data_IF_986218644388
#
_entry.id   IF_986218644388
#
_cell.length_a   1.000
_cell.length_b   1.000
_cell.length_c   1.000
_cell.angle_alpha   90.00
_cell.angle_beta   90.00
_cell.angle_gamma   90.00
#
_symmetry.space_group_name_H-M   'P 1'
#
loop_
_entity.id
_entity.type
_entity.pdbx_description
1 polymer ?
#
# COMPACT_ATOMS: atom_id res chain seq x y z
N UNK A 1 -13.50 -11.64 35.48
CA UNK A 1 -12.45 -11.27 34.23
C UNK A 1 -13.52 -10.48 33.25
N UNK A 2 -13.56 -9.05 33.32
CA UNK A 2 -14.61 -8.33 32.29
C UNK A 2 -13.90 -8.43 30.86
N UNK A 3 -15.14 -9.74 30.33
CA UNK A 3 -14.88 -10.36 28.93
C UNK A 3 -15.38 -8.55 27.83
N UNK A 4 -14.03 -7.67 27.67
CA UNK A 4 -14.34 -6.74 26.42
C UNK A 4 -14.32 -7.16 25.18
N UNK A 5 -15.83 -7.85 24.89
CA UNK A 5 -15.90 -8.37 23.37
C UNK A 5 -15.47 -7.03 22.93
N UNK A 6 -15.15 -6.72 21.49
CA UNK A 6 -14.04 -5.58 20.62
C UNK A 6 -15.57 -5.61 20.26
N UNK A 7 -15.36 -4.19 20.01
CA UNK A 7 -16.60 -3.72 19.48
C UNK A 7 -17.23 -3.65 17.90
N UNK A 8 -18.03 -3.81 17.53
CA UNK A 8 -18.60 -4.67 16.36
C UNK A 8 -18.53 -3.79 15.50
N UNK A 9 -18.76 -2.23 15.64
CA UNK A 9 -18.29 -0.69 15.08
C UNK A 9 -16.71 -0.21 14.97
N UNK A 10 -16.25 -0.37 13.79
CA UNK A 10 -15.10 0.43 13.54
C UNK A 10 -15.33 1.57 14.24
N UNK A 11 -13.89 1.95 15.39
CA UNK A 11 -13.85 3.38 15.92
C UNK A 11 -12.09 4.10 15.31
N UNK A 12 -12.21 4.98 14.92
CA UNK A 12 -11.07 5.61 14.45
C UNK A 12 -10.42 6.47 15.64
N UNK A 13 -9.28 6.44 15.81
CA UNK A 13 -8.38 7.52 16.36
C UNK A 13 -7.15 7.80 15.40
N UNK A 14 -7.11 9.71 15.57
CA UNK A 14 -6.43 10.23 15.24
C UNK A 14 -5.20 10.90 16.38
N UNK A 15 -4.08 10.36 16.28
CA UNK A 15 -2.57 10.84 17.33
C UNK A 15 -2.22 11.97 16.39
N UNK A 16 -1.33 12.73 16.80
CA UNK A 16 -0.57 13.64 16.20
C UNK A 16 0.41 13.52 16.63
N UNK A 17 1.95 13.35 16.59
CA UNK A 17 3.59 13.31 17.13
C UNK A 17 3.85 14.27 16.48
N UNK A 18 4.03 15.52 16.85
CA UNK A 18 5.43 16.53 16.23
C UNK A 18 6.07 16.91 17.15
N UNK A 19 7.07 18.40 16.66
CA UNK A 19 7.55 19.33 17.87
C UNK A 19 6.73 20.35 17.63
N UNK A 20 5.69 21.28 18.40
CA UNK A 20 4.93 22.35 17.79
C UNK A 20 6.13 23.64 17.73
N UNK A 21 6.89 23.42 18.55
CA UNK A 21 7.93 24.42 18.67
C UNK A 21 8.64 25.29 17.73
N UNK A 22 8.63 25.96 16.83
CA UNK A 22 9.25 26.34 15.98
C UNK A 22 10.61 27.90 16.06
N UNK A 23 11.73 27.41 15.91
CA UNK A 23 12.52 28.72 16.34
C UNK A 23 11.82 30.03 15.78
N UNK A 24 12.79 31.23 16.02
CA UNK A 24 12.88 32.85 15.37
C UNK A 24 12.70 32.59 13.63
N UNK A 25 12.11 33.03 12.87
CA UNK A 25 11.59 32.83 11.46
C UNK A 25 11.80 31.34 11.11
N UNK A 26 11.50 30.28 12.16
CA UNK A 26 11.17 28.30 11.36
C UNK A 26 9.69 29.39 10.85
N UNK A 27 9.67 27.95 9.46
CA UNK A 27 8.40 27.68 8.83
C UNK A 27 8.32 26.50 8.27
N UNK A 28 8.61 25.43 8.87
CA UNK A 28 8.34 24.22 8.50
C UNK A 28 8.13 23.48 9.37
N UNK A 29 6.69 22.55 9.75
CA UNK A 29 5.96 21.64 10.63
C UNK A 29 6.24 20.49 9.86
N UNK A 30 6.61 19.50 10.89
CA UNK A 30 6.48 18.03 10.47
C UNK A 30 5.69 17.40 11.93
N UNK A 31 4.92 17.03 11.34
CA UNK A 31 4.03 15.79 11.92
C UNK A 31 3.71 14.46 11.59
N UNK A 32 3.56 13.56 12.30
CA UNK A 32 3.37 12.05 12.32
C UNK A 32 1.94 11.82 12.56
N UNK A 33 1.09 11.71 11.50
CA UNK A 33 -0.59 11.44 12.15
C UNK A 33 -0.80 10.03 12.18
N UNK A 34 -0.87 9.18 13.29
CA UNK A 34 -0.97 7.79 13.37
C UNK A 34 -2.27 7.86 13.20
N UNK A 35 -3.08 7.01 12.66
CA UNK A 35 -4.69 6.90 12.19
C UNK A 35 -4.93 5.29 12.56
N UNK A 36 -5.34 5.25 13.39
CA UNK A 36 -6.37 3.77 14.26
C UNK A 36 -7.91 3.68 13.83
N UNK A 37 -7.88 2.30 13.30
CA UNK A 37 -8.90 1.71 12.93
C UNK A 37 -9.16 0.56 14.26
N UNK A 38 -10.15 0.18 15.03
CA UNK A 38 -10.57 -1.25 16.13
C UNK A 38 -11.46 -1.28 16.18
N UNK A 39 -11.90 -2.34 15.87
CA UNK A 39 -13.59 -3.02 15.65
C UNK A 39 -13.98 -3.36 14.37
N UNK A 40 -14.78 -4.02 14.01
CA UNK A 40 -15.17 -4.39 12.59
C UNK A 40 -14.88 -5.73 12.21
N UNK A 41 -14.22 -6.51 13.02
CA UNK A 41 -13.35 -7.79 12.66
C UNK A 41 -14.66 -8.84 13.79
N UNK A 42 -14.88 -10.16 12.91
CA UNK A 42 -15.27 -11.15 13.17
C UNK A 42 -16.66 -11.57 13.80
N UNK A 43 -17.51 -10.81 13.43
CA UNK A 43 -19.31 -11.48 13.14
C UNK A 43 -19.55 -10.85 12.50
N UNK A 44 -21.03 -12.21 11.74
CA UNK A 44 -22.02 -11.36 11.28
C UNK A 44 -22.57 -11.16 12.29
N UNK A 45 -23.33 -9.63 12.39
CA UNK A 45 -24.29 -9.17 13.17
C UNK A 45 -23.92 -7.49 13.35
N UNK A 46 -24.53 -6.80 12.35
CA UNK A 46 -25.04 -5.20 12.89
C UNK A 46 -23.84 -4.43 12.49
N UNK A 47 -23.92 -3.50 11.40
CA UNK A 47 -23.41 -2.60 10.84
C UNK A 47 -23.94 -1.51 11.34
N UNK A 48 -22.63 -0.39 11.61
CA UNK A 48 -23.01 1.44 12.02
C UNK A 48 -24.26 1.26 12.04
N UNK A 49 -24.82 2.24 13.37
CA UNK A 49 -26.69 2.71 13.07
C UNK A 49 -26.18 4.01 11.94
N UNK A 50 -26.48 3.82 10.95
CA UNK A 50 -26.25 4.68 9.77
C UNK A 50 -25.27 4.19 8.58
N UNK A 51 -24.57 2.32 8.84
CA UNK A 51 -23.83 2.07 7.85
C UNK A 51 -24.87 0.51 7.95
N UNK A 52 -25.46 0.28 6.93
CA UNK A 52 -26.50 -0.94 6.64
C UNK A 52 -25.17 -2.02 6.30
N UNK A 53 -24.98 -2.98 6.72
CA UNK A 53 -24.03 -4.06 6.76
C UNK A 53 -23.06 -3.56 6.68
N UNK A 54 -22.07 -4.95 6.41
CA UNK A 54 -20.59 -5.05 6.35
C UNK A 54 -20.56 -4.88 4.59
N UNK A 55 -20.48 -3.63 3.79
CA UNK A 55 -20.54 -3.33 2.00
C UNK A 55 -20.23 -4.44 1.35
N UNK A 56 -21.57 -4.65 0.61
CA UNK A 56 -21.12 -5.32 -0.37
C UNK A 56 -19.90 -5.34 -0.61
N UNK A 57 -18.99 -6.06 -0.81
CA UNK A 57 -17.51 -6.35 -1.09
C UNK A 57 -17.25 -7.18 -2.41
N UNK A 58 -16.42 -6.62 -3.58
CA UNK A 58 -16.32 -7.27 -4.60
C UNK A 58 -14.41 -7.91 -4.67
N UNK A 59 -14.78 -8.72 -5.25
CA UNK A 59 -13.03 -8.66 -5.95
C UNK A 59 -12.62 -9.68 -6.99
N UNK A 60 -11.69 -8.66 -7.52
CA UNK A 60 -11.10 -9.45 -9.17
C UNK A 60 -10.04 -10.22 -8.73
N UNK A 61 -9.70 -11.49 -9.62
CA UNK A 61 -8.31 -12.06 -9.50
C UNK A 61 -7.85 -12.19 -10.83
N UNK A 62 -7.01 -11.40 -10.85
CA UNK A 62 -6.51 -11.36 -12.32
C UNK A 62 -4.98 -12.51 -12.49
N UNK A 63 -5.03 -13.40 -12.85
CA UNK A 63 -4.12 -14.74 -13.46
C UNK A 63 -2.96 -14.73 -14.49
N UNK A 64 -2.19 -13.87 -14.56
CA UNK A 64 -1.14 -14.51 -15.88
C UNK A 64 -1.33 -16.28 -15.95
N UNK A 65 -1.52 -15.96 -17.52
CA UNK A 65 -1.50 -16.83 -18.16
C UNK A 65 -0.75 -16.70 -19.66
N UNK A 66 0.15 -15.83 -19.29
CA UNK A 66 1.32 -15.65 -20.93
C UNK A 66 2.21 -17.20 -20.96
N UNK A 67 2.90 -17.16 -22.09
CA UNK A 67 3.96 -17.99 -22.41
C UNK A 67 4.70 -18.44 -20.88
N UNK A 68 5.25 -17.93 -20.75
CA UNK A 68 6.33 -17.95 -19.44
C UNK A 68 5.68 -18.56 -18.20
N UNK A 69 4.47 -18.93 -17.97
CA UNK A 69 3.75 -19.97 -16.93
C UNK A 69 3.82 -20.86 -17.18
N UNK A 70 4.50 -21.80 -18.29
CA UNK A 70 4.41 -22.93 -18.72
C UNK A 70 5.75 -23.09 -18.22
N UNK A 71 6.76 -23.01 -18.01
CA UNK A 71 8.33 -22.99 -18.17
C UNK A 71 8.40 -22.12 -16.54
N UNK A 72 9.16 -22.97 -15.46
CA UNK A 72 8.26 -23.99 -15.47
C UNK A 72 6.70 -24.35 -14.72
N UNK A 73 6.28 -26.14 -15.29
CA UNK A 73 5.21 -26.11 -15.43
C UNK A 73 4.41 -25.88 -13.70
N UNK A 74 4.83 -25.84 -13.01
CA UNK A 74 5.21 -25.33 -11.65
C UNK A 74 4.39 -24.14 -11.31
N UNK A 75 4.96 -23.12 -12.14
CA UNK A 75 4.12 -21.46 -12.38
C UNK A 75 2.38 -21.65 -12.48
N UNK A 76 2.14 -22.26 -13.29
CA UNK A 76 0.48 -22.49 -13.87
C UNK A 76 -0.46 -23.36 -12.50
N UNK A 77 0.25 -24.36 -11.93
CA UNK A 77 -0.32 -24.73 -11.21
C UNK A 77 0.09 -24.29 -9.87
N UNK A 78 0.87 -23.29 -9.39
CA UNK A 78 0.67 -23.02 -8.32
C UNK A 78 -0.15 -21.32 -8.73
N UNK A 79 -0.38 -21.06 -9.62
CA UNK A 79 -0.99 -19.92 -9.57
C UNK A 79 -2.75 -20.63 -9.65
N UNK A 80 -3.32 -21.86 -10.12
CA UNK A 80 -4.34 -22.59 -10.05
C UNK A 80 -4.50 -22.67 -8.41
N UNK A 81 -3.39 -23.01 -7.99
CA UNK A 81 -3.70 -23.21 -6.56
C UNK A 81 -4.07 -22.50 -5.42
N UNK A 82 -3.03 -21.34 -5.67
CA UNK A 82 -3.13 -19.97 -5.11
C UNK A 82 -4.37 -19.41 -5.56
N UNK A 83 -4.88 -19.39 -6.58
CA UNK A 83 -6.56 -18.43 -6.65
C UNK A 83 -7.37 -19.52 -6.24
N UNK A 84 -7.36 -21.14 -6.36
CA UNK A 84 -8.32 -21.90 -5.48
C UNK A 84 -8.20 -21.49 -4.04
N UNK A 85 -7.20 -21.05 -3.46
CA UNK A 85 -6.82 -20.72 -1.85
C UNK A 85 -7.81 -19.60 -1.74
N UNK A 86 -7.64 -18.28 -2.59
CA UNK A 86 -8.07 -17.47 -2.30
C UNK A 86 -9.94 -17.04 -2.54
N UNK A 87 -10.22 -18.02 -3.84
CA UNK A 87 -11.75 -18.21 -3.65
C UNK A 87 -12.22 -19.00 -2.51
N UNK A 88 -12.03 -19.90 -1.65
CA UNK A 88 -12.24 -20.49 -0.77
C UNK A 88 -11.86 -19.40 0.92
N UNK A 89 -11.02 -18.56 0.83
CA UNK A 89 -11.11 -17.65 1.67
C UNK A 89 -12.30 -16.14 1.58
N UNK A 90 -12.59 -16.02 0.67
CA UNK A 90 -13.88 -15.41 0.61
C UNK A 90 -14.85 -15.37 1.50
N UNK A 91 -15.53 -14.32 2.00
CA UNK A 91 -16.53 -14.81 2.66
C UNK A 91 -18.05 -15.08 1.93
N UNK A 92 -18.98 -15.80 2.11
CA UNK A 92 -19.92 -15.97 1.98
C UNK A 92 -20.66 -14.91 1.37
N UNK A 93 -21.72 -14.58 0.49
CA UNK A 93 -22.37 -12.83 0.08
C UNK A 93 -21.27 -12.26 -0.74
N UNK A 94 -19.75 -12.68 -0.83
CA UNK A 94 -18.64 -12.02 -1.46
C UNK A 94 -18.85 -11.24 -2.85
N UNK A 95 -19.01 -10.55 -3.95
CA UNK A 95 -18.86 -10.47 -5.76
C UNK A 95 -17.83 -11.19 -5.82
N UNK A 96 -17.60 -11.75 -6.68
CA UNK A 96 -16.16 -12.29 -7.48
C UNK A 96 -16.09 -12.37 -8.65
N UNK A 97 -14.65 -12.05 -9.17
CA UNK A 97 -14.77 -12.65 -10.72
C UNK A 97 -13.32 -13.50 -10.95
N UNK A 98 -12.65 -14.61 -11.74
CA UNK A 98 -11.18 -14.54 -11.88
C UNK A 98 -11.26 -14.34 -13.72
N UNK A 99 -10.10 -13.61 -13.87
CA UNK A 99 -9.81 -13.30 -15.27
C UNK A 99 -8.38 -13.62 -15.44
N UNK A 100 -8.04 -14.62 -16.60
CA UNK A 100 -6.74 -14.57 -16.98
C UNK A 100 -6.42 -13.95 -17.98
N UNK A 101 -5.18 -13.24 -18.01
CA UNK A 101 -4.36 -12.18 -17.97
C UNK A 101 -3.27 -12.57 -19.13
N UNK A 102 -3.28 -12.08 -20.46
CA UNK A 102 -2.20 -12.40 -21.36
C UNK A 102 -1.71 -10.72 -22.04
N UNK A 103 -1.68 -10.59 -23.34
CA UNK A 103 -1.93 -9.19 -24.25
C UNK A 103 -3.51 -8.97 -24.51
N UNK A 104 -4.11 -9.87 -24.11
CA UNK A 104 -5.27 -9.30 -23.76
C UNK A 104 -5.78 -10.06 -22.31
N UNK A 105 -7.11 -9.77 -22.04
CA UNK A 105 -8.02 -9.87 -20.54
C UNK A 105 -9.20 -10.96 -21.15
N UNK A 106 -9.42 -11.73 -20.86
CA UNK A 106 -10.77 -13.15 -20.30
C UNK A 106 -11.02 -12.85 -19.04
N UNK A 107 -12.66 -13.14 -19.11
CA UNK A 107 -13.32 -13.69 -17.95
C UNK A 107 -13.23 -15.30 -18.26
N UNK A 108 -12.88 -15.80 -16.98
CA UNK A 108 -12.57 -17.10 -16.83
C UNK A 108 -14.18 -17.78 -16.28
N UNK A 109 -14.40 -16.76 -14.91
CA UNK A 109 -15.24 -17.41 -14.21
C UNK A 109 -16.22 -16.01 -13.59
N UNK A 110 -17.26 -15.35 -13.39
CA UNK A 110 -18.60 -16.31 -14.13
C UNK A 110 -18.73 -16.47 -15.67
N UNK A 111 -17.89 -15.85 -16.73
CA UNK A 111 -17.55 -15.90 -18.25
C UNK A 111 -18.93 -15.13 -18.47
N UNK A 112 -19.82 -14.16 -17.87
CA UNK A 112 -20.65 -13.88 -17.99
C UNK A 112 -20.76 -12.05 -18.34
N UNK A 113 -19.87 -11.35 -18.07
CA UNK A 113 -19.52 -9.79 -18.11
C UNK A 113 -19.93 -9.40 -16.67
N UNK A 114 -20.36 -10.20 -15.41
CA UNK A 114 -20.65 -9.61 -14.33
C UNK A 114 -19.99 -10.36 -13.44
N UNK A 115 -20.07 -10.41 -11.96
CA UNK A 115 -19.85 -10.88 -10.98
C UNK A 115 -20.37 -12.25 -10.16
N UNK A 116 -20.06 -12.98 -9.81
CA UNK A 116 -20.33 -14.21 -8.64
C UNK A 116 -20.98 -13.87 -7.64
N UNK A 117 -21.79 -14.86 -7.32
CA UNK A 117 -21.03 -14.19 -5.61
C UNK A 117 -21.26 -15.70 -4.75
N UNK A 118 -20.20 -15.54 -3.93
CA UNK A 118 -19.82 -16.88 -3.05
C UNK A 118 -20.79 -17.45 -2.33
N UNK A 119 -20.85 -18.32 -2.65
CA UNK A 119 -21.61 -19.65 -1.78
C UNK A 119 -20.76 -20.80 -2.05
N UNK A 120 -20.90 -21.92 -1.33
CA UNK A 120 -20.35 -23.16 -1.64
C UNK A 120 -20.51 -23.76 -2.84
N UNK A 121 -21.30 -23.68 -3.68
CA UNK A 121 -21.89 -23.98 -5.32
C UNK A 121 -20.92 -23.10 -6.50
N UNK A 122 -20.37 -21.80 -6.12
CA UNK A 122 -20.32 -20.58 -6.73
C UNK A 122 -18.55 -20.83 -6.64
N UNK A 123 -18.06 -21.38 -5.90
CA UNK A 123 -16.54 -21.63 -5.14
C UNK A 123 -16.06 -22.75 -5.91
N UNK A 124 -17.27 -23.78 -5.82
CA UNK A 124 -16.57 -25.26 -6.51
C UNK A 124 -16.53 -25.16 -8.06
N UNK A 125 -17.73 -23.99 -8.82
CA UNK A 125 -17.30 -23.71 -10.34
C UNK A 125 -16.42 -23.47 -10.52
N UNK A 126 -15.61 -21.89 -9.76
CA UNK A 126 -14.91 -21.27 -9.83
C UNK A 126 -13.80 -22.12 -9.82
N UNK A 127 -13.98 -22.98 -8.93
CA UNK A 127 -12.58 -23.76 -8.66
C UNK A 127 -12.15 -24.87 -10.39
N UNK A 128 -13.11 -25.32 -10.33
CA UNK A 128 -13.47 -26.17 -12.20
C UNK A 128 -12.93 -25.16 -12.81
N UNK A 129 -13.41 -24.03 -13.15
CA UNK A 129 -12.92 -23.40 -14.30
C UNK A 129 -11.79 -22.77 -14.03
N UNK A 130 -10.71 -23.29 -13.22
CA UNK A 130 -9.45 -22.98 -13.32
C UNK A 130 -8.73 -24.05 -13.87
N UNK A 131 -9.26 -24.66 -13.83
CA UNK A 131 -8.82 -26.18 -14.91
C UNK A 131 -8.32 -25.77 -16.34
N UNK A 132 -9.27 -24.56 -16.87
CA UNK A 132 -9.52 -24.21 -17.90
C UNK A 132 -7.92 -23.14 -18.31
N UNK A 133 -7.30 -22.32 -17.04
CA UNK A 133 -6.25 -21.48 -17.60
C UNK A 133 -5.24 -22.07 -18.16
N UNK A 134 -4.75 -21.80 -19.28
CA UNK A 134 -3.62 -22.02 -20.22
C UNK A 134 -2.53 -21.14 -20.45
N UNK A 135 -1.24 -21.42 -20.06
CA UNK A 135 -0.18 -20.97 -20.91
C UNK A 135 -0.23 -20.21 -22.11
N UNK A 136 -0.18 -19.05 -22.39
CA UNK A 136 -0.39 -18.50 -23.83
C UNK A 136 -0.53 -17.16 -24.42
N UNK A 137 0.40 -16.78 -25.40
CA UNK A 137 0.52 -15.37 -25.34
C UNK A 137 1.24 -14.56 -24.75
N UNK A 138 1.25 -13.07 -24.68
CA UNK A 138 2.19 -12.19 -24.13
C UNK A 138 1.47 -11.76 -22.77
N UNK A 139 1.65 -10.50 -22.38
CA UNK A 139 1.39 -9.66 -21.33
C UNK A 139 1.36 -8.29 -21.50
N UNK A 140 0.25 -8.04 -21.03
CA UNK A 140 -0.42 -6.46 -20.81
C UNK A 140 -1.17 -6.54 -20.26
N UNK A 141 -0.68 -6.07 -18.75
CA UNK A 141 -1.33 -5.72 -17.71
C UNK A 141 -2.54 -4.61 -17.54
N UNK A 142 -2.07 -3.57 -18.60
CA UNK A 142 -3.33 -2.73 -18.65
C UNK A 142 -4.71 -2.83 -18.96
N UNK A 143 -4.64 -4.01 -20.03
CA UNK A 143 -6.09 -5.27 -19.73
C UNK A 143 -6.56 -5.39 -18.98
N UNK A 144 -5.98 -6.48 -18.23
CA UNK A 144 -6.41 -6.77 -17.29
C UNK A 144 -7.17 -6.02 -15.98
N UNK A 145 -6.52 -4.87 -15.99
CA UNK A 145 -6.78 -3.65 -14.92
C UNK A 145 -7.92 -3.28 -15.53
N UNK A 146 -8.41 -3.07 -16.67
CA UNK A 146 -9.57 -1.98 -17.50
C UNK A 146 -10.65 -3.52 -17.45
N UNK A 147 -10.23 -4.62 -17.35
CA UNK A 147 -11.47 -5.49 -17.37
C UNK A 147 -12.14 -5.65 -16.38
N UNK A 148 -10.99 -5.86 -14.73
CA UNK A 148 -10.78 -5.56 -13.54
C UNK A 148 -11.82 -4.80 -12.97
N UNK A 149 -11.70 -3.19 -13.19
CA UNK A 149 -12.61 -2.32 -13.07
C UNK A 149 -13.83 -2.13 -13.81
N UNK A 150 -14.19 -3.12 -14.56
CA UNK A 150 -15.36 -3.21 -15.98
C UNK A 150 -16.34 -4.14 -15.21
N UNK A 151 -15.96 -5.10 -14.46
CA UNK A 151 -16.36 -6.42 -14.00
C UNK A 151 -16.81 -5.79 -12.35
N UNK A 152 -15.87 -4.75 -11.42
CA UNK A 152 -16.09 -4.39 -10.37
C UNK A 152 -17.45 -3.41 -10.26
N UNK A 153 -17.03 -2.55 -11.76
CA UNK A 153 -18.06 -1.46 -11.87
C UNK A 153 -19.27 -1.95 -12.36
N UNK A 154 -20.05 -3.31 -12.64
CA UNK A 154 -20.76 -4.27 -12.72
C UNK A 154 -21.96 -3.93 -11.59
N UNK A 155 -21.69 -4.05 -10.46
CA UNK A 155 -22.31 -4.15 -9.20
C UNK A 155 -22.26 -2.54 -8.37
N UNK A 156 -23.09 -2.99 -7.88
CA UNK A 156 -23.25 -1.61 -6.47
C UNK A 156 -22.38 -2.40 -5.40
N UNK A 157 -20.84 -1.99 -5.21
CA UNK A 157 -19.86 -2.14 -4.24
C UNK A 157 -19.24 -1.25 -3.48
N UNK A 158 -19.14 -1.55 -1.98
CA UNK A 158 -18.68 -0.63 -0.98
C UNK A 158 -17.29 -0.86 -1.31
N UNK A 159 -16.95 -1.94 -1.03
CA UNK A 159 -15.22 -2.12 -1.50
C UNK A 159 -14.70 -3.18 -2.44
N UNK A 160 -14.17 -2.43 -3.26
CA UNK A 160 -13.86 -3.43 -4.70
C UNK A 160 -12.05 -3.12 -4.73
N UNK A 161 -11.41 -4.51 -4.93
CA UNK A 161 -10.23 -5.40 -4.53
C UNK A 161 -9.84 -6.15 -5.89
N UNK A 162 -8.61 -5.80 -6.58
CA UNK A 162 -8.23 -6.77 -7.39
C UNK A 162 -6.68 -7.06 -6.58
N UNK A 163 -7.10 -8.19 -7.16
CA UNK A 163 -5.52 -9.32 -6.82
C UNK A 163 -4.71 -9.68 -8.40
N UNK A 164 -3.77 -9.63 -8.41
CA UNK A 164 -3.04 -9.75 -9.78
C UNK A 164 -1.59 -10.20 -9.14
N UNK A 165 -1.56 -11.40 -10.14
CA UNK A 165 -0.82 -12.43 -10.40
C UNK A 165 0.49 -11.79 -11.96
N UNK A 166 1.65 -12.26 -11.76
CA UNK A 166 2.32 -12.09 -12.84
C UNK A 166 3.89 -12.67 -12.74
N UNK A 167 4.40 -13.12 -13.63
CA UNK A 167 5.59 -13.61 -13.48
C UNK A 167 6.71 -12.91 -14.86
N UNK A 168 5.85 -12.22 -15.36
CA UNK A 168 6.86 -11.70 -17.10
C UNK A 168 6.62 -10.43 -16.66
N UNK A 169 7.55 -9.84 -17.43
CA UNK A 169 7.47 -7.92 -17.98
C UNK A 169 6.35 -7.82 -19.02
N UNK A 170 5.70 -7.07 -18.86
CA UNK A 170 4.75 -6.27 -19.48
C UNK A 170 5.27 -5.54 -21.08
N UNK A 171 5.58 -6.68 -21.74
CA UNK A 171 6.16 -5.95 -22.95
C UNK A 171 5.12 -6.07 -24.15
N UNK A 172 3.87 -6.19 -23.89
CA UNK A 172 2.86 -6.38 -24.96
C UNK A 172 2.00 -4.95 -24.95
N UNK A 173 2.16 -4.52 -24.17
CA UNK A 173 1.72 -2.73 -24.26
C UNK A 173 3.06 -1.76 -24.20
N UNK A 174 2.84 -0.28 -24.27
CA UNK A 174 3.91 0.62 -23.64
C UNK A 174 3.31 0.85 -22.35
N UNK A 175 4.63 1.25 -22.03
CA UNK A 175 4.57 2.28 -20.44
C UNK A 175 3.19 2.92 -21.00
N UNK A 176 3.20 3.92 -21.32
CA UNK A 176 2.20 4.95 -21.77
C UNK A 176 0.92 4.48 -21.63
N UNK A 177 0.71 3.19 -22.07
CA UNK A 177 -0.49 2.83 -21.94
C UNK A 177 -1.02 1.79 -20.48
N UNK A 178 -0.14 1.57 -19.98
CA UNK A 178 -0.45 0.99 -18.52
C UNK A 178 -0.75 2.45 -18.10
N UNK A 179 0.25 3.42 -18.19
CA UNK A 179 -0.15 4.52 -17.28
C UNK A 179 -1.43 5.02 -17.19
N UNK A 180 -2.03 5.42 -18.47
CA UNK A 180 -3.20 5.31 -18.80
C UNK A 180 -4.28 4.35 -18.57
N UNK A 181 -3.91 2.94 -18.40
CA UNK A 181 -4.75 1.96 -17.39
C UNK A 181 -5.14 2.33 -16.10
N UNK A 182 -3.94 2.77 -15.59
CA UNK A 182 -4.20 2.91 -14.11
C UNK A 182 -4.60 3.93 -13.76
N UNK A 183 -4.18 5.17 -14.38
CA UNK A 183 -5.17 6.82 -13.90
C UNK A 183 -6.76 5.97 -14.36
N UNK A 184 -6.98 5.65 -15.43
CA UNK A 184 -8.52 5.67 -15.67
C UNK A 184 -9.06 4.33 -14.32
N UNK A 185 -8.01 3.62 -13.65
CA UNK A 185 -8.30 2.68 -12.45
C UNK A 185 -8.23 3.53 -11.14
N UNK A 186 -7.62 4.14 -10.50
CA UNK A 186 -7.13 4.79 -9.52
C UNK A 186 -8.31 5.75 -9.30
N UNK A 187 -8.57 5.11 -7.96
CA UNK A 187 -9.63 5.60 -7.23
C UNK A 187 -11.05 4.59 -6.91
N UNK A 188 -10.81 3.79 -7.82
CA UNK A 188 -12.11 2.77 -8.75
C UNK A 188 -12.27 1.76 -8.02
N UNK A 189 -11.05 1.35 -7.73
CA UNK A 189 -10.99 -0.18 -6.78
C UNK A 189 -9.25 -0.11 -6.17
N UNK A 190 -9.10 -0.84 -5.61
CA UNK A 190 -7.05 -0.94 -4.58
C UNK A 190 -6.95 -2.35 -4.85
N UNK A 191 -5.95 -2.42 -5.57
CA UNK A 191 -4.46 -3.00 -6.42
C UNK A 191 -3.54 -4.00 -5.64
N UNK A 192 -3.75 -5.22 -4.58
CA UNK A 192 -2.57 -5.89 -4.56
C UNK A 192 -1.90 -6.54 -5.37
N UNK A 193 -0.46 -6.94 -5.98
CA UNK A 193 -0.07 -7.38 -7.35
C UNK A 193 1.37 -7.91 -6.67
N UNK A 194 1.15 -9.46 -7.23
CA UNK A 194 2.56 -10.33 -7.20
C UNK A 194 3.34 -10.70 -8.03
N UNK A 195 4.52 -10.87 -8.02
CA UNK A 195 5.51 -10.81 -8.93
C UNK A 195 5.82 -12.41 -8.43
N UNK A 196 5.86 -13.32 -9.85
CA UNK A 196 6.17 -14.70 -9.31
C UNK A 196 7.62 -15.12 -10.02
N UNK A 197 8.67 -15.39 -9.07
CA UNK A 197 9.85 -16.07 -9.53
C UNK A 197 10.65 -14.89 -9.99
N UNK A 198 11.32 -14.65 -10.44
CA UNK A 198 12.27 -13.58 -11.56
C UNK A 198 12.27 -12.88 -12.61
N UNK A 199 11.88 -13.31 -13.45
CA UNK A 199 11.16 -12.75 -14.96
C UNK A 199 10.38 -11.89 -15.30
N UNK A 200 10.04 -10.93 -14.06
CA UNK A 200 9.31 -9.42 -13.85
C UNK A 200 10.20 -8.31 -14.01
N UNK A 201 9.63 -7.35 -14.03
CA UNK A 201 9.92 -6.10 -13.55
C UNK A 201 9.69 -5.50 -12.22
N UNK A 202 10.29 -4.98 -11.35
CA UNK A 202 10.16 -4.71 -9.84
C UNK A 202 9.36 -3.40 -9.96
N UNK A 203 10.07 -2.56 -10.89
CA UNK A 203 9.20 -1.22 -11.00
C UNK A 203 7.52 -1.07 -11.47
N UNK A 204 7.55 -2.09 -12.15
CA UNK A 204 6.14 -2.11 -12.76
C UNK A 204 5.14 -3.05 -12.01
N UNK A 205 5.26 -3.91 -11.05
CA UNK A 205 4.38 -4.70 -10.24
C UNK A 205 4.22 -3.56 -8.77
N UNK A 206 5.69 -2.90 -8.46
CA UNK A 206 5.41 -2.25 -7.52
C UNK A 206 4.52 -0.97 -7.86
N UNK A 207 4.79 -0.16 -9.00
CA UNK A 207 4.16 0.90 -9.71
C UNK A 207 2.47 0.87 -9.66
N UNK A 208 2.32 -0.42 -10.19
CA UNK A 208 0.67 -0.85 -9.54
C UNK A 208 0.08 -0.64 -8.55
N UNK A 209 0.59 -1.22 -7.32
CA UNK A 209 0.60 -1.07 -6.18
C UNK A 209 0.22 -0.07 -5.88
N UNK A 210 1.56 0.78 -6.07
CA UNK A 210 1.57 2.33 -5.64
C UNK A 210 0.11 2.95 -5.99
N UNK A 211 0.36 2.79 -7.13
CA UNK A 211 -0.96 3.42 -8.23
C UNK A 211 -2.41 2.88 -7.46
N UNK A 212 -2.49 2.03 -7.61
CA UNK A 212 -3.91 1.75 -7.18
C UNK A 212 -4.00 1.35 -5.31
N UNK A 213 -3.63 1.55 -4.45
CA UNK A 213 -3.08 1.87 -3.10
C UNK A 213 -3.45 0.56 -2.67
N UNK A 214 -2.30 -0.65 -2.80
CA UNK A 214 -2.11 -1.73 -2.41
C UNK A 214 -0.91 -2.02 -1.65
N UNK A 215 -0.39 -2.99 -2.24
CA UNK A 215 1.09 -3.65 -1.89
C UNK A 215 1.18 -4.69 -2.97
N UNK A 216 2.71 -4.59 -3.22
CA UNK A 216 3.52 -5.57 -3.90
C UNK A 216 4.56 -6.22 -3.08
N UNK A 217 4.61 -7.82 -3.97
CA UNK A 217 5.53 -8.44 -2.82
C UNK A 217 6.20 -9.44 -4.08
N UNK A 218 6.85 -10.49 -3.79
CA UNK A 218 7.88 -11.31 -4.76
C UNK A 218 7.82 -12.56 -4.02
N UNK A 219 6.91 -13.53 -4.23
CA UNK A 219 6.39 -14.85 -4.52
C UNK A 219 7.92 -16.11 -4.92
N UNK A 220 9.31 -15.64 -4.79
CA UNK A 220 10.04 -16.29 -5.07
C UNK A 220 9.76 -18.23 -5.63
N UNK A 221 9.27 -18.53 -4.77
CA UNK A 221 9.02 -19.88 -4.59
C UNK A 221 7.13 -20.11 -5.05
N UNK A 222 6.67 -20.77 -6.20
CA UNK A 222 5.53 -20.33 -6.69
C UNK A 222 5.02 -21.97 -5.15
N UNK A 223 5.64 -22.46 -4.71
CA UNK A 223 4.81 -23.23 -3.38
C UNK A 223 4.76 -22.04 -2.38
N UNK A 224 4.59 -21.24 -2.00
CA UNK A 224 4.60 -19.96 -1.44
C UNK A 224 3.47 -19.01 -1.94
N UNK A 225 2.76 -19.23 -2.85
CA UNK A 225 2.06 -18.61 -3.75
C UNK A 225 0.50 -18.82 -2.68
N UNK A 226 -0.08 -20.04 -2.78
CA UNK A 226 -0.74 -20.34 -1.84
C UNK A 226 -2.00 -19.83 -0.58
N UNK A 227 -0.24 -19.67 0.29
CA UNK A 227 -0.31 -18.67 1.92
C UNK A 227 -0.18 -17.54 1.39
N UNK A 228 -0.12 -17.27 0.62
CA UNK A 228 0.22 -15.09 0.19
C UNK A 228 -1.01 -15.22 -0.40
N UNK A 229 -1.48 -15.43 -1.25
CA UNK A 229 -3.45 -15.40 -1.21
C UNK A 229 -3.75 -15.61 -0.34
N UNK A 230 -4.18 -16.64 0.33
CA UNK A 230 -4.97 -16.31 1.55
C UNK A 230 -4.56 -15.13 2.48
N UNK A 231 -3.78 -15.29 2.91
CA UNK A 231 -3.02 -14.02 3.64
C UNK A 231 -3.88 -12.55 3.02
N UNK A 232 -3.49 -12.17 1.87
CA UNK A 232 -3.86 -10.88 0.95
C UNK A 232 -5.34 -10.89 1.00
N UNK A 233 -6.08 -12.13 0.45
CA UNK A 233 -7.43 -12.23 0.60
C UNK A 233 -8.30 -11.92 1.69
N UNK A 234 -7.74 -12.68 3.04
CA UNK A 234 -7.97 -12.85 4.61
C UNK A 234 -8.08 -10.71 4.77
N UNK A 235 -6.66 -10.15 4.51
CA UNK A 235 -6.48 -8.29 4.79
C UNK A 235 -7.92 -7.91 3.96
N UNK A 236 -8.02 -8.02 2.84
CA UNK A 236 -8.84 -7.53 1.76
C UNK A 236 -10.63 -7.64 2.67
N UNK A 237 -10.82 -9.17 2.73
CA UNK A 237 -12.05 -9.30 3.72
C UNK A 237 -12.10 -8.88 5.58
N UNK A 238 -11.21 -8.14 5.86
CA UNK A 238 -11.09 -7.99 6.67
C UNK A 238 -11.59 -6.18 6.94
N UNK A 239 -11.42 -5.66 5.24
CA UNK A 239 -11.60 -4.38 5.62
C UNK A 239 -13.52 -3.95 5.57
N UNK A 240 -13.69 -3.30 6.29
CA UNK A 240 -15.44 -2.97 7.05
C UNK A 240 -15.60 -1.50 6.77
N UNK A 241 -14.78 -0.80 6.32
CA UNK A 241 -15.22 1.01 5.91
C UNK A 241 -14.39 1.18 4.66
N UNK A 242 -15.00 1.40 3.65
CA UNK A 242 -14.90 1.59 2.21
C UNK A 242 -14.12 3.20 1.95
N UNK A 243 -13.87 3.30 1.30
CA UNK A 243 -13.32 4.95 0.85
C UNK A 243 -13.10 6.13 1.67
N UNK A 244 -12.37 5.47 2.47
CA UNK A 244 -11.72 7.00 3.63
C UNK A 244 -10.84 7.67 2.69
N UNK A 245 -11.00 8.91 3.06
CA UNK A 245 -10.06 9.70 2.60
C UNK A 245 -9.18 10.52 4.52
N UNK A 246 -8.04 11.32 3.97
CA UNK A 246 -7.28 11.55 4.86
C UNK A 246 -7.54 13.28 4.55
N UNK A 247 -8.53 14.13 4.75
CA UNK A 247 -8.89 15.53 4.70
C UNK A 247 -7.65 16.37 5.51
N UNK A 248 -6.80 16.89 4.70
CA UNK A 248 -6.15 18.28 5.34
C UNK A 248 -6.87 19.85 5.07
N UNK A 249 -7.00 20.74 5.93
CA UNK A 249 -7.39 21.77 6.15
C UNK A 249 -6.48 22.58 6.59
N UNK A 250 -6.23 23.80 5.72
CA UNK A 250 -5.13 24.79 6.05
C UNK A 250 -5.88 26.03 6.27
N UNK A 251 -5.20 27.24 7.33
CA UNK A 251 -5.45 28.09 7.27
C UNK A 251 -4.73 29.18 6.09
N UNK A 252 -5.21 30.57 6.36
CA UNK A 252 -4.64 31.12 4.75
C UNK A 252 -2.67 31.13 5.26
N UNK A 253 -2.44 31.15 3.78
CA UNK A 253 -0.47 31.44 3.74
C UNK A 253 0.05 30.39 4.56
N UNK A 254 -0.82 29.03 4.60
CA UNK A 254 -0.25 27.92 4.81
C UNK A 254 0.01 26.88 4.04
N UNK A 255 0.58 25.87 3.09
CA UNK A 255 1.03 25.17 2.30
C UNK A 255 1.21 23.85 2.90
N UNK A 256 0.78 23.05 2.21
CA UNK A 256 1.30 21.49 2.55
C UNK A 256 2.37 21.18 1.99
N UNK A 257 3.50 20.78 2.02
CA UNK A 257 4.54 20.76 1.62
C UNK A 257 4.38 18.95 1.42
N UNK A 258 4.42 17.95 1.87
CA UNK A 258 3.70 16.50 1.47
C UNK A 258 3.01 15.79 2.48
N UNK A 259 2.41 14.93 1.54
CA UNK A 259 1.75 14.18 2.64
C UNK A 259 2.20 12.54 2.31
N UNK A 260 2.66 11.79 3.38
CA UNK A 260 3.26 10.29 2.61
C UNK A 260 2.64 9.81 3.96
N UNK A 261 2.12 8.50 3.29
CA UNK A 261 2.10 6.93 4.24
C UNK A 261 3.75 6.58 4.73
N UNK A 262 3.74 6.08 6.01
CA UNK A 262 5.49 6.15 6.50
C UNK A 262 4.98 4.70 6.98
N UNK A 263 3.94 4.20 7.53
CA UNK A 263 3.58 3.08 7.60
C UNK A 263 2.28 2.06 7.28
N UNK A 264 2.14 1.10 7.08
CA UNK A 264 3.03 -0.28 7.23
C UNK A 264 4.01 0.22 5.73
N UNK A 265 4.02 0.58 4.65
CA UNK A 265 4.28 0.99 3.75
C UNK A 265 4.78 2.68 3.52
N UNK A 266 6.07 2.48 3.06
CA UNK A 266 6.04 3.76 2.52
C UNK A 266 5.30 4.39 1.22
N UNK A 267 4.38 5.61 1.08
CA UNK A 267 4.00 5.91 -0.69
C UNK A 267 3.65 7.15 -0.17
N UNK A 268 3.80 8.16 -1.40
CA UNK A 268 3.91 9.66 -1.41
C UNK A 268 2.60 9.61 -2.22
N UNK A 269 1.34 10.33 -1.12
CA UNK A 269 0.20 10.42 -1.74
C UNK A 269 0.09 12.00 -1.93
N UNK A 270 1.56 13.03 -1.81
CA UNK A 270 1.36 14.29 -2.56
C UNK A 270 0.39 14.75 -3.71
N UNK A 271 0.61 13.66 -4.66
CA UNK A 271 0.46 14.44 -6.18
C UNK A 271 -1.73 13.41 -6.09
N UNK A 272 -1.33 12.84 -5.10
CA UNK A 272 -3.21 12.14 -5.46
C UNK A 272 -4.19 13.19 -4.96
N UNK A 273 -3.45 14.36 -4.03
CA UNK A 273 -4.68 15.64 -3.73
C UNK A 273 -5.65 15.79 -4.47
N UNK A 274 -6.85 15.91 -3.81
CA UNK A 274 -8.44 16.24 -4.83
C UNK A 274 -8.55 17.47 -3.84
N UNK A 275 -9.68 18.48 -4.82
CA UNK A 275 -9.75 19.41 -3.84
C UNK A 275 -11.26 19.46 -3.02
N UNK A 276 -11.60 19.15 -1.95
CA UNK A 276 -12.21 18.99 -0.71
C UNK A 276 -13.31 20.46 -0.19
N UNK A 277 -13.27 21.45 -0.59
CA UNK A 277 -13.62 22.54 -0.66
C UNK A 277 -12.53 23.36 -0.11
N UNK A 278 -12.67 24.87 0.47
CA UNK A 278 -11.78 26.22 0.48
C UNK A 278 -11.24 25.69 1.57
N UNK A 279 -9.55 25.74 0.97
CA UNK A 279 -8.58 25.51 1.69
C UNK A 279 -8.44 23.72 2.01
N UNK A 280 -9.12 22.96 2.00
CA UNK A 280 -9.36 21.45 2.19
C UNK A 280 -9.00 20.92 1.14
N UNK A 281 -7.83 19.97 1.44
CA UNK A 281 -7.45 18.58 0.02
C UNK A 281 -7.39 17.80 0.63
N UNK A 282 -8.32 16.43 0.20
CA UNK A 282 -8.34 15.09 0.20
C UNK A 282 -7.15 14.36 -0.28
N UNK A 283 -6.79 13.09 0.71
CA UNK A 283 -5.85 12.49 0.12
C UNK A 283 -6.53 10.67 0.28
N UNK A 284 -6.23 10.35 -0.74
CA UNK A 284 -7.25 8.63 -0.72
C UNK A 284 -6.26 7.68 0.27
N UNK A 285 -7.24 7.19 0.91
CA UNK A 285 -6.16 6.16 1.82
C UNK A 285 -6.85 5.01 1.85
N UNK A 286 -8.10 4.67 0.48
CA UNK A 286 -8.65 3.32 0.45
C UNK A 286 -9.48 2.85 1.61
N UNK A 287 -9.26 1.82 1.68
CA UNK A 287 -10.85 1.08 2.43
C UNK A 287 -9.68 0.55 3.92
N UNK A 288 -10.45 0.23 4.97
CA UNK A 288 -9.89 0.28 6.16
C UNK A 288 -10.77 -0.98 6.91
N UNK A 289 -9.93 -1.57 7.86
CA UNK A 289 -10.28 -2.89 8.68
C UNK A 289 -9.96 -2.66 10.29
N UNK A 290 -9.72 -3.58 10.81
CA UNK A 290 -8.94 -3.62 12.07
C UNK A 290 -7.28 -3.43 11.86
N UNK A 291 -6.85 -2.23 11.85
CA UNK A 291 -5.26 -1.82 11.44
C UNK A 291 -5.22 -0.58 11.65
N UNK A 292 -3.62 -0.05 11.63
CA UNK A 292 -3.33 1.21 11.87
C UNK A 292 -2.08 1.75 10.83
N UNK A 293 -1.84 2.72 10.20
CA UNK A 293 -1.45 3.73 9.15
C UNK A 293 -0.79 5.05 9.65
N UNK A 294 0.35 5.24 9.56
CA UNK A 294 1.44 6.39 9.79
C UNK A 294 0.98 6.92 8.83
N UNK A 295 1.18 8.13 8.83
CA UNK A 295 1.43 9.72 8.00
C UNK A 295 2.46 10.50 8.21
N UNK A 296 3.27 11.23 7.25
CA UNK A 296 3.87 12.40 7.60
C UNK A 296 3.46 13.28 6.91
N UNK A 297 3.24 14.26 7.81
CA UNK A 297 2.72 15.38 6.98
C UNK A 297 3.59 16.84 7.32
N UNK A 298 4.33 17.12 5.67
CA UNK A 298 4.95 18.77 5.62
C UNK A 298 3.97 19.59 5.61
N UNK A 299 4.19 20.65 6.57
CA UNK A 299 3.56 21.86 6.89
C UNK A 299 4.31 23.21 6.42
N UNK A 300 4.00 23.92 5.81
CA UNK A 300 4.38 25.61 5.17
C UNK A 300 4.13 26.54 6.04
N UNK A 301 4.11 26.97 7.43
CA UNK A 301 3.61 28.24 7.99
C UNK A 301 4.34 29.47 7.22
N UNK A 302 3.33 30.55 7.73
CA UNK A 302 3.66 32.11 7.37
C UNK A 302 4.87 32.33 8.71
N UNK A 303 5.58 33.38 8.45
CA UNK A 303 6.01 33.81 9.48
C UNK A 303 5.56 34.47 10.61
N UNK A 304 5.91 34.50 12.02
CA UNK A 304 5.19 34.72 13.31
C UNK A 304 5.77 35.27 14.15
N UNK A 305 5.60 36.06 14.95
CA UNK A 305 6.35 36.68 16.37
C UNK A 305 6.54 35.52 17.11
N UNK A 306 7.78 35.35 18.05
CA UNK A 306 7.98 34.85 19.37
C UNK A 306 6.75 34.96 19.80
N UNK A 307 6.36 33.70 20.57
CA UNK A 307 5.09 33.33 21.33
C UNK A 307 3.85 33.37 21.07
N UNK A 308 3.85 33.59 19.84
CA UNK A 308 2.77 33.07 18.51
C UNK A 308 2.07 31.91 19.09
N UNK A 309 0.80 31.10 19.27
CA UNK A 309 0.38 29.83 18.17
C UNK A 309 -0.29 29.86 17.03
N UNK A 310 0.15 29.04 16.43
CA UNK A 310 -1.16 29.13 15.08
C UNK A 310 -1.54 27.30 14.76
N UNK A 311 -2.70 27.34 14.43
CA UNK A 311 -3.34 25.98 13.90
C UNK A 311 -2.40 25.76 12.01
N UNK A 312 -1.18 25.12 12.35
CA UNK A 312 -0.82 24.97 10.82
C UNK A 312 -1.86 24.02 9.93
N UNK A 313 -2.39 22.89 10.50
CA UNK A 313 -3.12 22.07 9.66
C UNK A 313 -4.39 21.47 10.77
N UNK A 314 -5.22 21.04 10.50
CA UNK A 314 -6.55 20.04 10.74
C UNK A 314 -6.06 19.04 9.71
N UNK A 315 -5.71 17.46 10.34
CA UNK A 315 -6.46 16.55 9.77
C UNK A 315 -7.77 16.09 10.44
N UNK A 316 -8.57 15.62 8.95
CA UNK A 316 -9.88 15.35 9.46
C UNK A 316 -9.52 13.84 9.03
N UNK A 317 -10.06 12.46 9.43
CA UNK A 317 -10.41 11.32 8.44
C UNK A 317 -12.11 11.15 8.49
N UNK A 318 -12.29 11.21 6.83
CA UNK A 318 -13.34 11.19 6.39
C UNK A 318 -14.08 9.83 5.81
N UNK A 319 -15.13 9.60 5.84
CA UNK A 319 -15.69 7.92 5.23
C UNK A 319 -16.44 9.21 3.70
N UNK A 320 -16.11 8.92 2.77
CA UNK A 320 -17.10 9.54 1.69
C UNK A 320 -18.25 8.26 1.42
N UNK A 321 -19.13 8.33 1.28
CA UNK A 321 -20.68 7.72 0.55
C UNK A 321 -20.10 7.58 -0.94
N UNK A 322 -20.30 6.18 -1.26
CA UNK A 322 -20.04 5.57 -2.65
C UNK A 322 -21.30 5.89 -3.34
N UNK A 323 -22.61 6.02 -3.03
CA UNK A 323 -23.79 6.51 -3.34
C UNK A 323 -23.48 8.07 -3.27
N UNK A 324 -22.72 9.02 -2.73
CA UNK A 324 -22.74 10.41 -3.26
C UNK A 324 -23.33 10.77 -1.63
N UNK A 325 -23.79 10.85 -0.84
CA UNK A 325 -23.97 11.15 0.42
C UNK A 325 -23.08 12.17 0.84
N UNK A 326 -23.50 12.56 2.13
CA UNK A 326 -22.86 13.82 2.69
C UNK A 326 -21.53 13.20 3.45
N UNK A 327 -20.27 13.59 3.31
CA UNK A 327 -19.40 13.10 3.53
C UNK A 327 -18.84 12.92 5.35
N UNK A 328 -18.62 11.79 6.09
CA UNK A 328 -19.20 12.14 7.36
C UNK A 328 -17.88 11.60 7.82
N UNK A 329 -17.60 12.82 8.57
CA UNK A 329 -15.81 12.84 9.85
C UNK A 329 -16.10 11.56 10.57
N UNK A 330 -15.04 11.09 10.68
CA UNK A 330 -14.88 9.98 11.78
C UNK A 330 -13.52 9.99 12.97
N UNK A 331 -12.98 10.67 12.47
CA UNK A 331 -11.81 11.42 13.80
C UNK A 331 -11.22 12.66 13.44
N UNK A 332 -10.21 13.64 13.84
CA UNK A 332 -9.87 14.42 13.60
C UNK A 332 -8.35 14.69 14.54
N UNK A 333 -7.48 15.73 14.28
CA UNK A 333 -6.06 15.77 14.97
C UNK A 333 -5.74 17.03 14.17
N UNK A 334 -4.98 18.06 15.54
CA UNK A 334 -4.45 19.30 15.05
C UNK A 334 -2.79 19.55 14.73
N UNK A 335 -2.36 19.95 13.85
CA UNK A 335 -1.08 20.18 14.05
C UNK A 335 -0.51 21.60 14.15
N UNK A 336 -0.11 21.77 15.23
CA UNK A 336 0.40 23.26 15.56
C UNK A 336 1.26 23.40 15.27
N UNK A 337 1.80 25.33 15.42
CA UNK A 337 3.00 25.79 15.34
C UNK A 337 3.11 26.57 16.34
N UNK A 338 4.19 26.66 17.44
CA UNK A 338 4.60 28.17 18.46
C UNK A 338 5.49 28.17 17.86
N UNK A 339 5.76 29.52 17.64
CA UNK A 339 7.08 30.45 17.75
C UNK A 339 7.73 30.26 19.51
N UNK A 340 9.03 30.44 19.49
CA UNK A 340 10.07 30.15 20.66
C UNK A 340 11.21 30.74 20.35
N UNK A 341 11.82 31.63 21.07
CA UNK A 341 13.24 32.10 21.08
C UNK A 341 13.81 30.40 22.41
N UNK A 342 13.48 29.54 22.72
CA UNK A 342 13.93 28.64 23.84
C UNK A 342 14.74 27.80 22.96
N UNK A 343 15.45 27.30 22.82
CA UNK A 343 16.71 27.02 21.89
C UNK A 343 15.98 25.24 22.27
N UNK A 344 15.93 24.81 23.31
CA UNK A 344 15.83 23.83 23.62
C UNK A 344 14.45 22.88 23.34
N UNK A 345 13.55 23.70 23.36
CA UNK A 345 12.10 23.56 22.72
C UNK A 345 12.21 23.43 21.61
N UNK A 346 13.00 24.30 20.59
CA UNK A 346 12.95 24.20 18.82
C UNK A 346 13.79 23.34 18.57
N UNK A 347 14.67 23.18 19.19
CA UNK A 347 15.32 21.78 18.47
C UNK A 347 15.12 20.47 19.25
N UNK A 348 14.14 20.49 20.27
CA UNK A 348 13.98 19.40 20.24
C UNK A 348 13.10 18.09 19.37
N UNK A 349 13.58 17.08 19.43
CA UNK A 349 13.82 15.59 18.52
C UNK A 349 12.41 14.44 18.58
N UNK A 350 11.62 14.99 18.09
CA UNK A 350 10.24 14.05 18.06
C UNK A 350 10.71 12.43 17.60
N UNK A 351 10.97 11.80 18.48
CA UNK A 351 11.47 10.55 18.45
C UNK A 351 10.28 9.47 16.96
N UNK A 352 9.03 10.26 16.63
CA UNK A 352 7.89 9.42 15.99
C UNK A 352 9.03 10.26 14.45
N UNK A 353 8.47 11.05 14.47
CA UNK A 353 9.41 12.28 13.15
C UNK A 353 10.42 11.33 12.87
N UNK A 354 10.99 11.75 13.85
CA UNK A 354 12.68 10.83 13.31
C UNK A 354 12.73 9.32 12.65
N UNK A 355 12.13 8.98 13.10
CA UNK A 355 11.67 7.61 12.81
C UNK A 355 11.91 7.65 11.59
N UNK A 356 10.34 8.19 11.30
CA UNK A 356 9.65 7.80 10.04
C UNK A 356 10.57 8.43 8.85
N UNK A 357 11.28 9.97 8.93
CA UNK A 357 12.22 10.13 8.47
C UNK A 357 13.61 9.27 8.29
N UNK A 358 13.76 9.23 8.87
CA UNK A 358 15.07 8.14 8.56
C UNK A 358 14.71 6.65 8.07
N UNK A 359 12.99 5.93 8.13
CA UNK A 359 12.58 4.61 7.72
C UNK A 359 12.70 5.45 5.69
N UNK A 360 12.09 6.69 5.51
CA UNK A 360 11.66 6.97 4.32
C UNK A 360 12.94 7.51 3.63
N UNK A 361 14.00 7.94 4.26
CA UNK A 361 15.32 7.93 4.09
C UNK A 361 16.16 6.21 3.50
N UNK A 362 15.73 5.38 4.58
CA UNK A 362 16.02 3.97 4.20
C UNK A 362 15.88 3.35 2.60
N UNK A 363 14.63 3.83 2.43
CA UNK A 363 14.13 3.26 1.49
C UNK A 363 14.74 3.72 0.08
N UNK A 364 14.33 5.09 -0.20
CA UNK A 364 15.21 5.70 -0.80
C UNK A 364 17.06 5.54 -1.06
N UNK A 365 17.63 5.05 -0.13
CA UNK A 365 18.97 5.08 -0.14
C UNK A 365 19.05 3.23 -0.86
N UNK A 366 18.02 2.19 -0.41
CA UNK A 366 17.75 1.58 -0.82
C UNK A 366 17.46 1.13 -2.19
N UNK A 367 17.00 1.89 -2.84
CA UNK A 367 16.33 2.16 -4.39
C UNK A 367 18.11 2.67 -5.08
N UNK A 368 18.00 4.09 -4.88
CA UNK A 368 19.23 4.60 -4.98
C UNK A 368 20.95 3.19 -5.38
N UNK A 369 20.77 2.51 -4.14
CA UNK A 369 22.22 1.60 -4.12
C UNK A 369 21.92 0.44 -5.23
N UNK A 370 20.71 -0.03 -5.32
CA UNK A 370 20.60 -1.40 -6.19
C UNK A 370 20.71 -0.62 -7.92
N UNK A 371 20.00 0.68 -8.40
CA UNK A 371 20.05 1.23 -9.44
C UNK A 371 21.53 1.46 -10.13
N UNK A 372 22.78 2.08 -8.65
CA UNK A 372 23.89 2.29 -8.85
C UNK A 372 24.25 0.82 -9.71
N UNK A 373 23.78 0.04 -8.55
CA UNK A 373 24.64 -1.54 -8.67
C UNK A 373 24.33 -1.82 -9.90
N UNK A 374 23.36 -1.70 -10.40
CA UNK A 374 22.29 -2.83 -11.87
C UNK A 374 23.03 -1.72 -12.76
N UNK A 375 23.49 -0.64 -12.83
CA UNK A 375 24.13 0.54 -13.67
C UNK A 375 25.63 0.47 -13.76
N UNK A 376 26.22 -0.55 -12.79
CA UNK A 376 27.86 -0.84 -12.51
C UNK A 376 28.60 0.34 -11.81
N UNK A 377 27.69 1.85 -11.23
CA UNK A 377 28.49 2.08 -10.63
C UNK A 377 28.66 1.37 -8.98
N UNK A 378 29.68 0.78 -9.11
CA UNK A 378 30.02 0.33 -7.68
C UNK A 378 30.36 0.66 -6.58
N UNK A 379 31.12 2.12 -7.19
CA UNK A 379 31.24 3.17 -6.14
C UNK A 379 30.08 3.86 -5.07
N UNK A 380 29.05 4.55 -5.95
CA UNK A 380 27.74 5.21 -5.64
C UNK A 380 26.92 3.89 -4.86
N UNK A 381 26.91 2.49 -5.37
CA UNK A 381 26.13 1.31 -4.77
C UNK A 381 26.48 1.25 -3.18
N UNK A 382 28.14 1.04 -3.28
CA UNK A 382 28.77 0.89 -1.67
C UNK A 382 28.46 1.78 -0.89
N UNK A 383 28.45 3.15 -1.42
CA UNK A 383 28.37 4.26 -1.04
C UNK A 383 26.58 4.16 -0.16
N UNK A 384 25.72 4.38 -0.81
CA UNK A 384 24.15 4.24 -1.05
C UNK A 384 23.73 3.02 -0.01
N UNK A 385 24.44 1.74 -0.46
CA UNK A 385 24.09 0.38 0.35
C UNK A 385 24.57 0.53 2.10
N UNK A 386 25.87 1.09 1.92
CA UNK A 386 26.42 1.10 3.40
C UNK A 386 25.40 2.61 3.88
N UNK A 387 25.18 3.49 3.88
CA UNK A 387 24.30 4.35 4.39
C UNK A 387 22.76 3.68 4.67
N UNK A 388 22.19 2.56 3.82
CA UNK A 388 20.80 1.75 4.03
C UNK A 388 21.08 0.75 5.30
N UNK A 389 22.38 -0.01 5.15
CA UNK A 389 22.58 -0.55 6.44
C UNK A 389 22.87 0.03 7.76
N UNK A 390 23.66 1.39 7.40
CA UNK A 390 23.75 1.98 9.20
C UNK A 390 22.14 2.54 9.20
N UNK A 391 21.05 2.67 8.70
CA UNK A 391 19.67 3.51 8.83
C UNK A 391 19.34 2.05 9.35
N UNK A 392 19.17 1.19 8.91
CA UNK A 392 18.64 -0.26 9.47
C UNK A 392 18.76 -0.81 10.42
N UNK A 393 19.98 -0.43 11.07
CA UNK A 393 20.67 -0.89 12.42
C UNK A 393 20.21 0.04 13.06
N UNK A 394 20.18 1.77 12.79
CA UNK A 394 19.52 2.60 13.76
C UNK A 394 18.39 2.11 14.06
N UNK A 395 17.26 2.18 13.05
CA UNK A 395 16.30 2.30 12.95
C UNK A 395 15.43 0.63 13.92
N UNK A 396 16.90 -0.22 13.89
CA UNK A 396 15.87 -1.98 14.39
C UNK A 396 15.74 -2.50 13.64
N UNK A 397 15.32 -2.10 12.14
CA UNK A 397 14.74 -2.73 11.25
C UNK A 397 14.81 -4.20 10.62
N UNK A 398 15.10 -4.85 11.51
CA UNK A 398 16.33 -6.12 11.82
C UNK A 398 16.01 -7.11 10.07
N UNK A 399 14.33 -7.00 9.89
CA UNK A 399 13.79 -7.63 8.49
C UNK A 399 15.04 -7.20 6.88
N UNK A 400 14.88 -5.84 7.17
CA UNK A 400 15.25 -5.10 6.20
C UNK A 400 17.05 -5.16 5.97
N UNK A 401 17.19 -5.48 7.49
CA UNK A 401 19.11 -5.34 7.98
C UNK A 401 19.47 -7.26 6.76
N UNK A 402 18.60 -8.08 7.66
CA UNK A 402 18.18 -9.42 6.96
C UNK A 402 18.50 -9.29 5.58
N UNK A 403 17.47 -8.89 4.79
CA UNK A 403 17.64 -8.48 3.10
C UNK A 403 19.23 -7.76 2.88
N UNK A 404 19.69 -6.91 3.55
CA UNK A 404 20.79 -6.03 2.70
C UNK A 404 22.19 -7.06 3.00
N UNK A 405 21.87 -7.55 4.13
CA UNK A 405 22.77 -8.56 4.41
C UNK A 405 23.48 -9.69 3.14
N UNK A 406 22.42 -10.24 2.17
CA UNK A 406 22.15 -11.02 1.05
C UNK A 406 22.73 -10.08 -0.25
N UNK A 407 22.54 -8.68 -0.12
CA UNK A 407 23.44 -7.59 -1.53
C UNK A 407 24.56 -7.34 -0.93
N UNK A 408 25.01 -7.30 0.19
CA UNK A 408 26.23 -6.54 1.22
C UNK A 408 27.22 -7.38 1.76
N UNK A 409 28.24 -7.40 2.03
CA UNK A 409 28.98 -8.05 3.12
C UNK A 409 28.90 -6.83 4.40
N UNK A 410 28.51 -6.49 5.67
CA UNK A 410 28.59 -5.70 6.29
C UNK A 410 29.70 -5.59 7.15
N UNK A 411 31.06 -4.86 7.01
CA UNK A 411 32.07 -4.59 7.58
C UNK A 411 31.76 -4.12 9.30
N UNK A 412 30.62 -2.75 8.86
CA UNK A 412 30.72 -2.09 10.36
C UNK A 412 29.59 -1.12 10.34
N UNK A 413 28.02 -1.95 10.64
CA UNK A 413 26.82 -1.55 10.32
C UNK A 413 26.97 0.09 11.04
N UNK A 414 27.48 0.29 12.12
CA UNK A 414 27.52 1.89 12.71
C UNK A 414 28.09 3.28 12.07
N UNK A 415 29.15 2.73 11.09
CA UNK A 415 29.80 3.67 10.49
C UNK A 415 29.33 3.83 8.54
N UNK A 416 28.45 2.46 8.44
CA UNK A 416 27.78 1.99 6.68
C UNK A 416 28.92 1.40 6.39
N UNK A 417 30.03 0.60 7.00
CA UNK A 417 31.17 0.26 5.76
C UNK A 417 30.94 -0.75 5.61
N UNK A 418 30.73 -1.13 4.21
CA UNK A 418 30.11 -2.62 3.68
C UNK A 418 31.01 -2.86 2.16
N UNK A 419 30.98 -4.34 2.02
CA UNK A 419 31.12 -4.44 0.84
C UNK A 419 30.62 -5.05 0.14
N UNK A 420 30.53 -4.72 -1.23
CA UNK A 420 29.44 -5.19 -2.95
C UNK A 420 29.99 -7.21 -2.75
N UNK A 421 28.17 -7.84 -2.69
CA UNK A 421 28.93 -9.12 -3.16
C UNK A 421 29.19 -9.01 -4.26
N UNK A 422 30.01 -9.85 -4.96
CA UNK A 422 30.54 -10.01 -6.18
C UNK A 422 29.21 -10.91 -7.09
N UNK A 423 28.80 -11.79 -6.24
CA UNK A 423 27.60 -12.79 -6.70
C UNK A 423 26.33 -12.44 -5.63
N UNK A 424 25.16 -12.38 -6.46
CA UNK A 424 23.79 -12.13 -5.78
C UNK A 424 22.73 -12.71 -6.31
N UNK A 425 21.83 -13.61 -5.54
CA UNK A 425 20.70 -14.28 -6.31
C UNK A 425 19.86 -13.08 -6.58
N UNK A 426 19.24 -13.16 -8.23
CA UNK A 426 18.79 -12.36 -8.33
C UNK A 426 17.30 -11.93 -7.61
N UNK A 427 16.59 -13.61 -7.09
CA UNK A 427 15.39 -13.30 -5.81
C UNK A 427 15.72 -12.42 -4.75
N UNK A 428 17.01 -12.25 -4.31
CA UNK A 428 17.33 -11.71 -3.08
C UNK A 428 17.28 -10.44 -3.24
N UNK A 429 18.06 -9.59 -4.62
CA UNK A 429 18.05 -8.47 -5.63
C UNK A 429 16.37 -7.71 -5.19
N UNK A 430 15.87 -8.65 -6.04
CA UNK A 430 14.72 -7.92 -6.39
C UNK A 430 13.64 -8.06 -4.69
N UNK A 431 13.82 -8.77 -3.91
CA UNK A 431 13.50 -9.04 -2.41
C UNK A 431 13.12 -7.58 -1.92
N UNK A 432 14.87 -7.37 -2.03
CA UNK A 432 15.23 -6.20 -1.18
C UNK A 432 14.23 -4.68 -1.64
N UNK A 433 14.69 -4.75 -2.97
CA UNK A 433 13.93 -3.70 -3.82
C UNK A 433 12.41 -3.64 -3.59
N UNK A 434 11.48 -4.63 -3.84
CA UNK A 434 10.41 -4.66 -3.23
C UNK A 434 10.02 -4.25 -2.51
N UNK A 435 10.40 -5.08 -1.23
CA UNK A 435 10.36 -4.72 0.18
C UNK A 435 11.05 -3.47 0.79
N UNK A 436 12.01 -2.13 -0.25
CA UNK A 436 12.52 -0.88 0.31
C UNK A 436 11.66 -0.19 1.29
N UNK A 437 10.41 -0.13 1.07
CA UNK A 437 9.33 0.71 1.30
C UNK A 437 8.61 0.02 2.03
N UNK A 438 8.58 -1.28 3.19
CA UNK A 438 8.12 -1.85 4.35
C UNK A 438 9.05 -1.04 5.29
N UNK A 439 7.89 -0.56 6.03
CA UNK A 439 8.57 0.22 7.94
C UNK A 439 8.61 -0.66 8.49
N UNK A 440 9.20 -0.52 9.87
CA UNK A 440 8.60 -0.84 10.95
C UNK A 440 8.23 0.14 11.80
N UNK A 441 7.59 -0.11 12.64
CA UNK A 441 6.34 0.85 13.76
C UNK A 441 7.02 0.91 14.34
N UNK A 442 7.05 2.61 15.33
CA UNK A 442 7.22 2.69 16.20
C UNK A 442 6.90 2.29 17.66
N UNK A 443 7.91 1.10 18.90
CA UNK A 443 6.97 0.56 19.51
C UNK A 443 6.17 1.43 20.31
N UNK A 444 5.13 1.62 20.80
CA UNK A 444 4.45 2.18 21.68
C UNK A 444 4.73 2.00 23.26
#
# INVERSE_FOLDING_TARGET
MANFSKPTVPQFSVDVYQNEFLPEGGREVSAIVTVTSTGGGTSGAAGVPGYAGGGSAGVVIMVDCSGSMDYPATKMRGAREATAAAVDTLRDGTSFAVVAGTHVAKEVYPGNGGLAVADSRTRAEAKEALRSLSAGGGTAIGTWLRLADRLLSSADLAIRHGILLTDGRNEHESPEELRAALDACAGRFTCDARGVGTDWEVKEVTGIASALLGTADIVADPAGLAVDFTTMMEQAMGKGVADVVLRLWTPVGVEIGYVKQVAPTVEDLTARRTEAGPRAGDYPTGSWGDESRDYHVSVRVPQAAIGQEMLAARVSLIALDPAGGDPRPLSQGLVRAVWTDDLAMSTSINPQVAHYTGQAELADVIQQGLDARKSGDRDGATAKLGRAVQLAAASGNADTAKLLSKVVDVVDAATGTVRLKAKVAEADEMTLETRSTKTVRVKR
#
